data_IF_046172236688
#
_entry.id   IF_046172236688
#
_cell.length_a   1.000
_cell.length_b   1.000
_cell.length_c   1.000
_cell.angle_alpha   90.00
_cell.angle_beta   90.00
_cell.angle_gamma   90.00
#
_symmetry.space_group_name_H-M   'P 1'
#
loop_
_entity.id
_entity.type
_entity.pdbx_description
1 polymer ?
#
# COMPACT_ATOMS: atom_id res chain seq x y z
N UNK A 1 17.04 -33.23 22.41
CA UNK A 1 17.82 -32.40 21.80
C UNK A 1 16.81 -31.17 21.75
N UNK A 2 17.98 -29.87 22.75
CA UNK A 2 16.52 -29.21 23.14
C UNK A 2 17.42 -28.28 22.21
N UNK A 3 15.86 -27.70 21.45
CA UNK A 3 16.25 -26.39 20.79
C UNK A 3 16.62 -24.87 21.25
N UNK A 4 17.88 -24.46 21.31
CA UNK A 4 17.91 -23.26 21.56
C UNK A 4 17.12 -22.00 20.97
N UNK A 5 16.13 -21.86 21.03
CA UNK A 5 15.25 -20.87 20.49
C UNK A 5 16.25 -19.47 20.92
N UNK A 6 16.89 -19.17 19.47
CA UNK A 6 17.44 -17.84 20.06
C UNK A 6 16.29 -16.14 20.62
N UNK A 7 16.70 -15.66 21.61
CA UNK A 7 16.20 -14.47 21.35
C UNK A 7 16.17 -13.56 20.62
N UNK A 8 15.57 -13.69 19.68
CA UNK A 8 14.96 -11.77 18.54
C UNK A 8 15.43 -10.73 20.03
N UNK A 9 16.67 -10.61 19.47
CA UNK A 9 17.26 -8.92 19.74
C UNK A 9 15.90 -8.01 19.33
N UNK A 10 15.71 -7.77 20.76
CA UNK A 10 14.38 -6.24 20.58
C UNK A 10 15.49 -5.07 19.71
N UNK A 11 14.66 -4.68 18.78
CA UNK A 11 15.42 -3.87 17.58
C UNK A 11 15.68 -4.42 16.43
N UNK A 12 15.85 -5.60 16.10
CA UNK A 12 16.43 -6.58 15.14
C UNK A 12 16.13 -7.22 14.36
N UNK A 13 14.31 -7.25 14.69
CA UNK A 13 13.43 -7.96 13.99
C UNK A 13 13.93 -7.67 12.14
N UNK A 14 14.49 -6.76 11.88
CA UNK A 14 14.54 -6.13 10.52
C UNK A 14 15.85 -6.59 9.83
N UNK A 15 16.71 -7.37 10.90
CA UNK A 15 18.65 -6.89 10.45
C UNK A 15 18.53 -8.22 10.06
N UNK A 16 18.73 -8.39 8.54
CA UNK A 16 19.23 -9.10 7.51
C UNK A 16 17.80 -9.47 6.55
N UNK A 17 16.79 -8.79 6.53
CA UNK A 17 15.48 -9.02 5.98
C UNK A 17 15.60 -8.37 4.37
N UNK A 18 15.85 -8.88 3.70
CA UNK A 18 16.55 -8.62 2.02
C UNK A 18 15.11 -8.28 1.58
N UNK A 19 14.49 -7.07 1.48
CA UNK A 19 12.96 -6.88 0.93
C UNK A 19 12.86 -7.31 -0.69
N UNK A 20 11.92 -8.00 -0.94
CA UNK A 20 11.53 -8.76 -2.41
C UNK A 20 11.51 -7.61 -3.54
N UNK A 21 11.56 -7.96 -4.62
CA UNK A 21 10.46 -6.47 -5.74
C UNK A 21 9.78 -6.11 -5.17
N UNK A 22 8.61 -6.55 -4.79
CA UNK A 22 6.74 -5.97 -5.05
C UNK A 22 6.99 -4.90 -3.66
N UNK A 23 8.01 -5.52 -2.23
CA UNK A 23 7.83 -4.87 -1.62
C UNK A 23 8.61 -2.87 -1.82
N UNK A 24 9.69 -3.47 -2.88
CA UNK A 24 10.77 -2.40 -3.24
C UNK A 24 9.90 -0.89 -4.38
N UNK A 25 8.72 -1.97 -4.97
CA UNK A 25 8.21 -1.23 -5.99
C UNK A 25 6.88 -0.67 -5.30
N UNK A 26 5.98 -1.11 -4.28
CA UNK A 26 5.16 -0.93 -3.34
C UNK A 26 5.61 0.30 -3.04
N UNK A 27 6.63 0.44 -1.75
CA UNK A 27 7.72 1.69 -1.31
C UNK A 27 7.57 2.91 -2.12
N UNK A 28 8.44 2.50 -3.27
CA UNK A 28 8.50 3.28 -4.41
C UNK A 28 7.78 4.20 -4.88
N UNK A 29 5.99 3.28 -5.63
CA UNK A 29 4.90 3.97 -5.29
C UNK A 29 4.13 4.54 -4.33
N UNK A 30 4.51 4.28 -3.29
CA UNK A 30 3.88 4.95 -1.80
C UNK A 30 4.83 6.42 -1.66
N UNK A 31 5.89 6.30 -1.86
CA UNK A 31 6.69 7.47 -1.79
C UNK A 31 6.11 8.51 -2.87
N UNK A 32 6.16 8.31 -3.79
CA UNK A 32 5.23 8.79 -5.27
C UNK A 32 4.14 9.38 -4.90
N UNK A 33 3.32 8.63 -4.19
CA UNK A 33 1.76 9.20 -4.16
C UNK A 33 1.35 10.07 -2.88
N UNK A 34 2.59 9.92 -1.92
CA UNK A 34 2.74 11.34 -0.80
C UNK A 34 3.16 12.05 -1.10
N UNK A 35 3.69 12.21 -2.12
CA UNK A 35 4.75 13.42 -2.67
C UNK A 35 3.76 14.82 -2.47
N UNK A 36 3.33 15.69 -1.85
CA UNK A 36 2.63 17.25 -2.14
C UNK A 36 1.43 16.85 -1.68
N UNK A 37 1.23 15.57 -0.83
CA UNK A 37 -0.05 15.59 0.18
C UNK A 37 -0.31 15.33 1.93
N UNK A 38 -1.31 16.43 2.36
CA UNK A 38 -1.34 16.32 3.09
C UNK A 38 -1.48 14.89 4.30
N UNK A 39 -0.78 14.72 5.18
CA UNK A 39 -1.02 13.87 5.36
C UNK A 39 -2.34 13.27 6.44
N UNK A 40 -2.50 12.18 6.02
CA UNK A 40 -4.26 11.42 5.89
C UNK A 40 -4.01 9.76 6.52
N UNK A 41 -4.79 9.44 8.29
CA UNK A 41 -4.45 8.82 8.65
C UNK A 41 -4.77 7.31 7.98
N UNK A 42 -5.67 7.54 7.15
CA UNK A 42 -6.36 6.69 6.57
C UNK A 42 -5.53 5.83 5.40
N UNK A 43 -4.90 6.98 4.67
CA UNK A 43 -4.04 6.62 3.68
C UNK A 43 -3.05 5.89 3.97
N UNK A 44 -2.15 6.61 5.22
CA UNK A 44 -1.28 5.80 6.11
C UNK A 44 -1.47 4.15 6.48
N UNK A 45 -3.10 4.31 6.84
CA UNK A 45 -3.28 2.55 7.02
C UNK A 45 -3.21 1.95 5.86
N UNK A 46 -3.57 2.58 4.52
CA UNK A 46 -3.96 1.89 3.34
C UNK A 46 -2.74 1.19 2.99
N UNK A 47 -1.25 2.21 3.14
CA UNK A 47 -0.24 2.42 2.44
C UNK A 47 0.55 1.23 3.61
N UNK A 48 0.38 1.09 4.80
CA UNK A 48 0.82 0.17 5.77
C UNK A 48 0.29 -1.29 5.09
N UNK A 49 -0.74 -1.58 4.79
CA UNK A 49 -1.76 -2.43 4.55
C UNK A 49 -1.26 -3.29 2.77
N UNK A 50 -0.73 -1.97 1.58
CA UNK A 50 -0.31 -2.42 1.16
C UNK A 50 1.32 -3.33 0.56
N UNK A 51 1.81 -2.32 1.84
CA UNK A 51 3.61 -3.02 1.95
C UNK A 51 3.24 -4.34 2.65
N UNK A 52 2.30 -4.61 3.91
CA UNK A 52 2.45 -6.40 4.04
C UNK A 52 1.53 -6.99 2.77
N UNK A 53 1.06 -6.89 2.61
CA UNK A 53 0.58 -7.28 1.17
C UNK A 53 1.68 -7.98 -0.13
N UNK A 54 2.77 -7.02 -0.73
CA UNK A 54 3.69 -6.79 -1.00
C UNK A 54 4.50 -7.65 -0.34
N UNK A 55 4.97 -7.76 0.36
CA UNK A 55 5.87 -8.70 1.63
C UNK A 55 5.17 -10.11 1.43
N UNK A 56 3.82 -10.68 1.13
CA UNK A 56 3.30 -11.79 0.88
C UNK A 56 3.15 -12.19 -0.44
N UNK A 57 3.47 -11.13 -1.68
CA UNK A 57 3.89 -11.62 -2.51
C UNK A 57 5.09 -11.95 -3.03
N UNK A 58 5.82 -11.24 -2.26
CA UNK A 58 7.43 -11.68 -2.58
C UNK A 58 7.98 -12.92 -1.93
N UNK A 59 7.07 -13.61 -0.82
CA UNK A 59 7.57 -14.37 0.11
C UNK A 59 6.73 -15.84 -0.73
N UNK A 60 5.35 -15.43 -1.20
CA UNK A 60 4.73 -16.01 -1.93
C UNK A 60 5.26 -16.77 -3.30
N UNK A 61 5.66 -15.79 -4.11
CA UNK A 61 6.25 -15.65 -5.39
C UNK A 61 7.66 -16.56 -5.46
N UNK A 62 8.76 -16.18 -4.58
CA UNK A 62 9.85 -16.81 -3.87
C UNK A 62 10.19 -18.41 -3.89
N UNK A 63 8.53 -19.14 -3.27
CA UNK A 63 8.32 -20.20 -3.26
C UNK A 63 7.22 -20.94 -4.19
N UNK A 64 7.35 -20.07 -5.33
CA UNK A 64 6.88 -20.47 -6.90
C UNK A 64 5.13 -20.89 -6.70
N UNK A 65 4.41 -20.07 -5.28
CA UNK A 65 3.38 -20.14 -5.26
C UNK A 65 2.27 -19.16 -6.01
N UNK A 66 0.84 -19.12 -6.14
CA UNK A 66 0.31 -18.56 -6.83
C UNK A 66 -0.04 -17.64 -6.09
N UNK A 67 -0.43 -16.17 -6.40
CA UNK A 67 0.07 -14.53 -5.81
C UNK A 67 -1.64 -13.49 -6.68
N UNK A 68 -2.25 -14.43 -7.18
CA UNK A 68 -3.45 -13.47 -7.69
C UNK A 68 -4.20 -12.84 -6.53
N UNK A 69 -4.57 -13.49 -5.90
CA UNK A 69 -5.33 -13.17 -4.16
C UNK A 69 -5.20 -11.91 -3.29
N UNK A 70 -3.42 -11.92 -3.38
CA UNK A 70 -2.78 -11.04 -3.12
C UNK A 70 -2.59 -9.82 -4.05
N UNK A 71 -2.47 -10.35 -5.35
CA UNK A 71 -2.22 -8.98 -6.55
C UNK A 71 -3.45 -8.16 -6.57
N UNK A 72 -4.96 -8.94 -6.12
CA UNK A 72 -5.78 -8.36 -6.11
C UNK A 72 -6.61 -7.56 -5.12
N UNK A 73 -6.19 -7.72 -3.54
CA UNK A 73 -5.90 -6.99 -2.78
C UNK A 73 -5.40 -5.88 -3.03
N UNK A 74 -4.06 -5.79 -3.48
CA UNK A 74 -3.17 -4.77 -3.45
C UNK A 74 -3.29 -3.90 -4.62
N UNK A 75 -4.76 -4.00 -5.77
CA UNK A 75 -4.89 -3.17 -6.76
C UNK A 75 -6.66 -2.56 -6.22
N UNK A 76 -6.53 -3.60 -5.18
CA UNK A 76 -7.85 -3.09 -4.41
C UNK A 76 -7.52 -1.91 -3.56
N UNK A 77 -6.56 -2.10 -3.03
CA UNK A 77 -5.95 -0.88 -1.75
C UNK A 77 -5.65 0.53 -2.84
N UNK A 78 -4.77 0.27 -3.87
CA UNK A 78 -4.66 1.53 -4.82
C UNK A 78 -5.64 1.94 -5.71
N UNK A 79 -6.72 1.38 -5.85
CA UNK A 79 -7.97 1.90 -6.52
C UNK A 79 -8.60 2.58 -4.80
N UNK A 80 -8.95 2.45 -3.72
CA UNK A 80 -9.14 2.86 -2.55
C UNK A 80 -8.68 3.97 -2.31
N UNK A 81 -7.10 4.30 -2.58
CA UNK A 81 -6.12 5.22 -2.96
C UNK A 81 -6.66 6.29 -3.38
N UNK A 82 -7.11 6.22 -4.93
CA UNK A 82 -7.42 6.66 -5.89
C UNK A 82 -8.60 7.50 -5.27
N UNK A 83 -9.48 6.85 -5.34
CA UNK A 83 -10.71 7.25 -4.99
C UNK A 83 -11.09 8.12 -3.86
N UNK A 84 -10.07 8.12 -2.72
CA UNK A 84 -9.96 8.53 -1.50
C UNK A 84 -9.75 10.78 -2.04
N UNK A 85 -8.64 10.16 -3.06
CA UNK A 85 -7.80 11.72 -3.47
C UNK A 85 -9.03 11.98 -5.14
N UNK A 86 -9.69 11.18 -5.34
CA UNK A 86 -10.54 12.24 -6.47
C UNK A 86 -11.49 12.91 -6.28
N UNK A 87 -11.83 12.08 -4.96
CA UNK A 87 -13.48 12.99 -4.09
C UNK A 87 -12.96 14.03 -3.37
N UNK A 88 -11.46 14.58 -3.67
CA UNK A 88 -11.00 15.61 -3.14
C UNK A 88 -10.72 16.67 -3.52
N UNK A 89 -10.68 16.35 -5.30
CA UNK A 89 -10.78 17.25 -6.08
C UNK A 89 -11.92 17.70 -7.15
N UNK A 90 -13.17 17.38 -6.51
CA UNK A 90 -14.34 17.94 -6.64
C UNK A 90 -14.24 19.51 -7.26
N UNK A 91 -13.39 20.06 -7.86
CA UNK A 91 -14.26 21.37 -7.69
C UNK A 91 -14.68 22.44 -8.16
N UNK A 92 -15.31 23.10 -6.86
CA UNK A 92 -16.04 23.39 -6.88
C UNK A 92 -17.10 24.29 -8.04
N UNK A 93 -16.20 25.28 -8.57
CA UNK A 93 -16.79 25.73 -9.91
C UNK A 93 -17.26 24.54 -11.04
N UNK A 94 -16.17 23.48 -11.28
CA UNK A 94 -17.07 22.42 -12.02
C UNK A 94 -18.16 21.52 -11.58
N UNK A 95 -18.67 21.99 -9.84
CA UNK A 95 -19.55 20.90 -9.41
C UNK A 95 -20.94 21.85 -9.67
N UNK A 96 -21.00 23.63 -9.67
CA UNK A 96 -21.87 24.61 -10.27
C UNK A 96 -21.64 24.20 -11.55
N UNK A 97 -20.76 24.37 -12.65
CA UNK A 97 -21.26 24.46 -13.79
C UNK A 97 -22.36 22.84 -14.18
N UNK A 98 -21.91 21.74 -13.89
CA UNK A 98 -22.93 20.90 -13.47
C UNK A 98 -24.25 20.78 -13.19
N UNK A 99 -24.44 21.58 -11.96
CA UNK A 99 -25.30 22.18 -11.37
C UNK A 99 -26.27 22.75 -11.87
N UNK A 100 -25.80 23.64 -12.44
CA UNK A 100 -26.18 24.76 -14.25
C UNK A 100 -26.87 24.38 -15.29
N UNK A 101 -25.84 23.49 -16.11
CA UNK A 101 -26.36 22.61 -16.59
C UNK A 101 -27.86 21.75 -17.00
N UNK A 102 -27.77 21.10 -15.71
CA UNK A 102 -29.07 20.37 -14.99
C UNK A 102 -30.43 21.09 -14.62
N UNK A 103 -30.01 22.16 -14.73
CA UNK A 103 -31.43 23.35 -15.09
C UNK A 103 -32.33 22.86 -16.47
#
# INVERSE_FOLDING_TARGET
MEQTIMPVLQGLEDAGLVKGPQEKATEKFIKAYREGRDDNPMAEFIYSSMLSIARNIDVQNARGREISRNMTSLLGYIQQLESMYESADDDPEIAELLSEAAR
#
